data_IF_398357514570
#
_entry.id   IF_398357514570
#
_cell.length_a   1.000
_cell.length_b   1.000
_cell.length_c   1.000
_cell.angle_alpha   90.00
_cell.angle_beta   90.00
_cell.angle_gamma   90.00
#
_symmetry.space_group_name_H-M   'P 1'
#
loop_
_entity.id
_entity.type
_entity.pdbx_description
1 polymer ?
#
# COMPACT_ATOMS: atom_id res chain seq x y z
N UNK A 1 7.64 -42.60 -7.08
CA UNK A 1 7.11 -41.26 -6.59
C UNK A 1 8.66 -40.77 -6.27
N UNK A 2 9.17 -39.43 -7.08
CA UNK A 2 10.78 -39.39 -6.94
C UNK A 2 11.14 -38.26 -5.57
N UNK A 3 12.19 -38.93 -5.00
CA UNK A 3 12.89 -38.25 -3.61
C UNK A 3 12.88 -36.82 -3.89
N UNK A 4 12.52 -36.15 -5.49
CA UNK A 4 12.98 -34.42 -4.93
C UNK A 4 11.49 -34.02 -4.23
N UNK A 5 10.62 -34.85 -4.44
CA UNK A 5 9.37 -34.38 -3.30
C UNK A 5 9.22 -34.23 -1.85
N UNK A 6 10.35 -35.03 -1.61
CA UNK A 6 10.58 -35.51 -0.12
C UNK A 6 11.56 -33.90 0.52
N UNK A 7 12.41 -33.42 -0.51
CA UNK A 7 13.57 -32.94 -0.10
C UNK A 7 12.92 -31.37 0.03
N UNK A 8 11.87 -31.44 -0.58
CA UNK A 8 10.76 -29.99 -1.03
C UNK A 8 9.79 -30.46 0.45
N UNK A 9 10.00 -30.11 1.25
CA UNK A 9 8.91 -30.27 2.61
C UNK A 9 7.79 -29.58 2.16
N UNK A 10 6.89 -30.78 2.07
CA UNK A 10 5.41 -30.21 1.92
C UNK A 10 4.16 -29.00 2.39
N UNK A 11 5.36 -28.19 1.78
CA UNK A 11 4.67 -26.82 2.64
C UNK A 11 2.86 -26.68 2.21
N UNK A 12 2.45 -26.55 3.17
CA UNK A 12 0.67 -26.77 3.37
C UNK A 12 0.05 -26.05 1.85
N UNK A 13 -0.61 -26.34 1.00
CA UNK A 13 -1.51 -25.71 0.12
C UNK A 13 -2.03 -24.70 0.28
N UNK A 14 -2.84 -24.44 1.64
CA UNK A 14 -3.59 -23.24 2.19
C UNK A 14 -2.95 -22.16 2.25
N UNK A 15 -1.49 -21.88 2.29
CA UNK A 15 -0.92 -20.82 2.57
C UNK A 15 -0.65 -20.07 0.97
N UNK A 16 -1.24 -18.84 0.92
CA UNK A 16 -1.06 -18.09 -0.31
C UNK A 16 -0.05 -17.55 0.00
N UNK A 17 1.11 -17.74 -1.09
CA UNK A 17 2.37 -17.72 -1.04
C UNK A 17 3.35 -18.01 -0.77
N UNK A 18 4.15 -19.04 -0.70
CA UNK A 18 5.40 -19.01 0.03
C UNK A 18 6.48 -18.62 -0.45
N UNK A 19 7.07 -17.68 0.16
CA UNK A 19 8.23 -17.21 0.89
C UNK A 19 9.34 -18.47 0.69
N UNK A 20 10.17 -17.68 -0.41
CA UNK A 20 11.42 -18.36 -0.41
C UNK A 20 12.52 -18.39 1.02
N UNK A 21 13.73 -18.74 0.68
CA UNK A 21 14.24 -18.70 2.29
C UNK A 21 14.55 -17.21 2.34
N UNK A 22 15.31 -16.47 1.67
CA UNK A 22 15.91 -15.35 1.72
C UNK A 22 14.51 -14.48 2.45
N UNK A 23 13.68 -14.53 1.42
CA UNK A 23 12.15 -14.00 1.58
C UNK A 23 11.78 -14.50 2.96
N UNK A 24 11.59 -15.46 3.64
CA UNK A 24 11.17 -15.91 4.80
C UNK A 24 12.17 -15.44 6.59
N UNK A 25 13.79 -15.08 5.90
CA UNK A 25 14.12 -14.64 6.81
C UNK A 25 13.63 -12.69 7.11
N UNK A 26 13.97 -12.32 5.98
CA UNK A 26 13.20 -10.80 5.99
C UNK A 26 12.02 -10.90 6.68
N UNK A 27 10.58 -11.52 6.15
CA UNK A 27 9.98 -11.37 7.19
C UNK A 27 10.03 -11.91 8.75
N UNK A 28 10.67 -12.73 8.42
CA UNK A 28 11.15 -13.51 10.18
C UNK A 28 11.89 -12.21 11.43
N UNK A 29 12.74 -11.52 10.49
CA UNK A 29 13.42 -10.46 11.12
C UNK A 29 12.63 -9.04 11.08
N UNK A 30 11.16 -8.68 9.96
CA UNK A 30 10.36 -8.09 10.06
C UNK A 30 9.42 -8.13 11.39
N UNK A 31 9.17 -9.16 11.30
CA UNK A 31 8.06 -9.35 12.69
C UNK A 31 8.83 -8.73 13.84
N UNK A 32 10.41 -9.24 14.15
CA UNK A 32 11.11 -8.62 15.19
C UNK A 32 11.26 -7.14 15.57
N UNK A 33 10.99 -6.74 14.43
CA UNK A 33 11.66 -5.47 14.35
C UNK A 33 10.96 -4.17 14.05
N UNK A 34 9.42 -5.22 13.65
CA UNK A 34 8.13 -4.49 13.02
C UNK A 34 8.21 -3.32 12.32
N UNK A 35 9.35 -3.64 10.79
CA UNK A 35 10.10 -2.83 10.08
C UNK A 35 10.86 -4.25 9.15
N UNK A 36 9.34 -4.32 7.38
CA UNK A 36 10.28 -5.26 6.59
C UNK A 36 10.88 -4.22 5.76
N UNK A 37 12.44 -5.03 4.85
CA UNK A 37 12.83 -4.34 4.40
C UNK A 37 12.89 -4.63 3.12
N UNK A 38 12.59 -4.31 2.06
CA UNK A 38 12.71 -4.53 0.46
C UNK A 38 13.51 -3.81 -0.10
N UNK A 39 14.14 -5.01 -1.43
CA UNK A 39 14.62 -4.25 -2.29
C UNK A 39 14.22 -3.80 -3.39
N UNK A 40 14.42 -2.77 -3.67
CA UNK A 40 14.38 -1.93 -4.90
C UNK A 40 12.66 -1.01 -3.98
N UNK A 41 11.77 -1.06 -5.12
CA UNK A 41 10.45 -0.86 -4.95
C UNK A 41 10.23 -2.04 -4.37
N UNK A 42 9.92 -3.38 -4.20
CA UNK A 42 9.99 -4.43 -3.95
C UNK A 42 8.92 -4.95 -4.84
N UNK A 43 8.16 -4.40 -5.66
CA UNK A 43 7.30 -4.60 -6.93
C UNK A 43 8.52 -5.76 -7.69
N UNK A 44 7.27 -7.00 -8.01
CA UNK A 44 8.04 -7.66 -9.30
C UNK A 44 7.13 -7.97 -10.56
N UNK A 45 7.52 -7.57 -11.31
CA UNK A 45 7.00 -7.53 -12.58
C UNK A 45 6.47 -9.04 -12.91
N UNK A 46 7.33 -10.21 -12.43
CA UNK A 46 6.58 -11.97 -12.63
C UNK A 46 5.65 -12.21 -11.52
N UNK A 47 5.70 -11.42 -10.42
CA UNK A 47 5.01 -11.62 -9.59
C UNK A 47 3.21 -11.32 -8.83
N UNK A 48 3.44 -9.52 -9.49
CA UNK A 48 2.55 -9.07 -9.32
C UNK A 48 2.55 -8.43 -7.94
N UNK A 49 3.56 -8.09 -7.33
CA UNK A 49 4.00 -7.08 -6.03
C UNK A 49 4.84 -7.89 -5.33
N UNK A 50 5.23 -7.98 -3.97
CA UNK A 50 6.44 -8.59 -2.97
C UNK A 50 5.37 -9.49 -2.59
N UNK A 51 5.40 -10.99 -2.43
CA UNK A 51 5.10 -11.84 -1.48
C UNK A 51 4.82 -11.65 0.02
N UNK A 52 6.56 -11.23 0.12
CA UNK A 52 6.82 -10.77 1.73
C UNK A 52 6.07 -9.43 2.23
N UNK A 53 5.81 -8.71 1.43
CA UNK A 53 4.73 -7.66 1.57
C UNK A 53 4.10 -7.83 1.83
N UNK A 54 3.28 -8.55 1.19
CA UNK A 54 1.72 -8.78 1.51
C UNK A 54 1.42 -9.98 2.75
N UNK A 55 2.35 -11.03 2.89
CA UNK A 55 2.51 -11.62 4.03
C UNK A 55 2.54 -10.93 5.29
N UNK A 56 3.87 -9.77 5.58
CA UNK A 56 3.80 -8.95 6.57
C UNK A 56 2.88 -7.91 6.75
N UNK A 57 1.62 -7.50 5.59
CA UNK A 57 1.24 -6.95 5.67
C UNK A 57 -0.52 -7.29 6.42
N UNK A 58 -0.33 -8.77 5.90
CA UNK A 58 -1.52 -9.73 6.88
C UNK A 58 -1.23 -9.79 8.36
N UNK A 59 0.29 -9.63 8.79
CA UNK A 59 0.68 -10.13 9.79
C UNK A 59 0.15 -9.16 11.09
N UNK A 60 0.81 -7.68 10.11
CA UNK A 60 0.40 -6.49 10.69
C UNK A 60 -1.23 -5.84 11.01
N UNK A 61 -2.20 -6.76 9.85
CA UNK A 61 -3.59 -6.44 10.02
C UNK A 61 -4.04 -6.81 11.28
N UNK A 62 -3.64 -8.75 11.18
CA UNK A 62 -3.89 -9.32 12.56
C UNK A 62 -3.34 -9.04 13.71
N UNK A 63 -2.39 -8.09 14.12
CA UNK A 63 -1.95 -7.69 14.98
C UNK A 63 -2.47 -6.37 15.45
N UNK A 64 -3.61 -5.58 14.24
CA UNK A 64 -4.03 -4.43 14.34
C UNK A 64 -2.38 -3.05 14.40
N UNK A 65 -1.69 -3.57 13.82
CA UNK A 65 -0.54 -2.54 13.94
C UNK A 65 -0.04 -2.30 12.79
N UNK A 66 0.02 -0.95 12.39
CA UNK A 66 0.88 0.04 11.22
C UNK A 66 1.76 -0.93 10.23
N UNK A 67 1.73 -1.03 9.48
CA UNK A 67 2.80 -1.77 8.70
C UNK A 67 3.47 -0.98 7.98
N UNK A 68 4.99 -1.16 8.19
CA UNK A 68 5.90 0.00 7.68
C UNK A 68 6.98 -0.57 7.33
N UNK A 69 7.02 -0.26 6.04
CA UNK A 69 8.23 -0.69 4.99
C UNK A 69 9.73 0.01 4.68
N UNK A 70 10.32 -0.84 4.54
CA UNK A 70 11.42 0.58 3.75
C UNK A 70 11.77 -0.58 2.97
N UNK A 71 12.13 0.36 1.74
CA UNK A 71 12.35 0.06 0.32
C UNK A 71 13.45 0.99 -0.15
N UNK A 72 14.19 -0.13 -0.87
CA UNK A 72 15.77 -0.14 -0.30
C UNK A 72 15.95 0.86 -2.23
N UNK A 73 16.46 2.09 -2.27
CA UNK A 73 16.87 2.74 -3.71
C UNK A 73 17.86 1.89 -4.51
N UNK A 74 17.47 1.83 -5.98
CA UNK A 74 18.43 1.05 -6.56
C UNK A 74 20.10 1.81 -6.33
N UNK A 75 20.07 3.45 -5.79
CA UNK A 75 21.38 3.96 -5.47
C UNK A 75 21.35 4.89 -4.63
N UNK A 76 22.79 5.00 -3.93
CA UNK A 76 22.44 6.59 -3.17
C UNK A 76 22.13 7.55 -3.29
N UNK A 77 21.68 7.88 -4.99
CA UNK A 77 21.20 9.06 -5.04
C UNK A 77 19.73 9.31 -4.92
N UNK A 78 19.54 8.12 -5.32
CA UNK A 78 17.61 7.46 -5.71
C UNK A 78 17.32 7.58 -3.64
N UNK A 79 17.64 7.61 -3.14
CA UNK A 79 17.43 7.71 -1.72
C UNK A 79 16.78 6.09 -1.27
N UNK A 80 16.39 6.24 -0.12
CA UNK A 80 15.55 5.01 0.46
C UNK A 80 14.09 5.64 0.95
N UNK A 81 12.87 4.91 0.29
CA UNK A 81 11.65 5.46 0.53
C UNK A 81 10.88 4.26 1.77
N UNK A 82 10.85 4.87 2.88
CA UNK A 82 9.76 4.29 4.07
C UNK A 82 8.14 4.76 3.63
N UNK A 83 7.67 3.38 3.73
CA UNK A 83 6.21 3.63 3.06
C UNK A 83 5.83 2.87 4.81
N UNK A 84 4.13 3.76 5.10
CA UNK A 84 3.45 3.45 6.09
C UNK A 84 1.86 2.89 5.59
N UNK A 85 1.49 1.73 5.45
CA UNK A 85 0.02 1.66 5.44
C UNK A 85 -0.50 1.35 6.92
N UNK A 86 -1.53 2.47 6.54
CA UNK A 86 -2.16 2.22 8.04
C UNK A 86 -3.87 1.95 7.51
N UNK A 87 -4.38 1.02 6.51
CA UNK A 87 -4.75 0.14 5.99
C UNK A 87 -5.34 -1.05 6.80
N UNK A 88 -4.29 -1.60 7.69
CA UNK A 88 -4.21 -3.12 8.36
C UNK A 88 -4.75 -2.05 9.91
N UNK A 89 -4.98 -0.90 10.28
CA UNK A 89 -5.62 -0.51 11.44
C UNK A 89 -7.00 -0.76 11.04
N UNK A 90 -7.38 -1.41 10.24
CA UNK A 90 -9.13 -0.89 9.68
C UNK A 90 -10.22 0.04 10.39
N UNK A 91 -9.39 1.31 10.28
CA UNK A 91 -9.93 2.23 11.44
C UNK A 91 -10.82 2.64 10.14
N UNK A 92 -12.55 3.97 10.95
CA UNK A 92 -13.09 4.69 9.63
C UNK A 92 -12.15 5.82 9.12
N UNK A 93 -11.31 5.85 10.30
CA UNK A 93 -10.86 7.96 11.18
C UNK A 93 -9.40 7.18 11.21
N UNK A 94 -8.25 7.74 10.17
CA UNK A 94 -6.59 7.46 10.17
C UNK A 94 -6.21 8.97 10.24
N UNK A 95 -6.77 10.29 10.32
CA UNK A 95 -5.94 11.32 10.58
C UNK A 95 -4.67 11.64 11.39
N UNK A 96 -5.24 11.06 12.87
CA UNK A 96 -4.17 11.14 13.99
C UNK A 96 -3.33 10.39 13.71
N UNK A 97 -3.24 9.65 13.03
CA UNK A 97 -2.31 8.45 12.34
C UNK A 97 -1.11 8.84 11.68
N UNK A 98 -1.92 9.69 10.52
CA UNK A 98 -1.27 9.95 9.24
C UNK A 98 -0.15 11.84 9.94
N UNK A 99 -1.29 12.25 10.75
CA UNK A 99 -0.46 13.45 11.42
C UNK A 99 0.51 13.19 12.28
N UNK A 100 0.60 11.79 13.43
CA UNK A 100 1.70 11.03 13.77
C UNK A 100 2.83 10.40 13.08
N UNK A 101 2.60 10.07 12.08
CA UNK A 101 3.47 9.62 10.98
C UNK A 101 4.40 10.95 10.06
N UNK A 102 3.65 11.77 9.80
CA UNK A 102 4.38 13.14 9.66
C UNK A 102 5.13 14.09 10.40
N UNK A 103 4.80 14.07 12.13
CA UNK A 103 5.19 14.30 12.98
C UNK A 103 6.94 13.89 13.36
N UNK A 104 6.92 12.67 13.09
CA UNK A 104 7.95 11.84 13.68
C UNK A 104 8.29 11.94 12.16
N UNK A 105 8.19 12.05 10.67
CA UNK A 105 9.06 12.09 9.77
C UNK A 105 9.49 13.72 9.71
N UNK A 106 9.01 14.31 10.33
CA UNK A 106 9.78 15.78 10.79
C UNK A 106 10.41 16.20 11.63
N UNK A 107 11.02 15.14 12.63
CA UNK A 107 11.96 14.69 13.81
C UNK A 107 12.75 14.80 12.98
N UNK A 108 12.78 13.79 11.95
CA UNK A 108 13.97 13.32 10.90
C UNK A 108 14.28 13.88 9.82
N UNK A 109 14.03 15.06 9.74
CA UNK A 109 14.03 15.60 8.25
C UNK A 109 13.16 15.20 6.82
N UNK A 110 12.19 14.73 7.01
CA UNK A 110 11.52 13.68 6.22
C UNK A 110 10.67 14.79 6.00
N UNK A 111 10.12 14.86 4.55
CA UNK A 111 9.09 15.62 3.77
C UNK A 111 8.35 14.39 3.87
N UNK A 112 6.47 14.27 3.44
CA UNK A 112 5.87 13.31 2.84
C UNK A 112 5.81 13.93 1.53
N UNK A 113 5.84 12.29 0.58
CA UNK A 113 5.35 12.07 -0.74
C UNK A 113 4.23 12.38 -1.50
N UNK A 114 3.84 13.29 -2.53
CA UNK A 114 2.31 13.18 -2.91
C UNK A 114 2.37 11.62 -3.33
N UNK A 115 0.58 11.28 -3.19
CA UNK A 115 0.49 10.25 -3.60
C UNK A 115 0.57 9.10 -4.82
N UNK A 116 0.77 10.30 -5.82
CA UNK A 116 1.27 10.25 -7.06
C UNK A 116 2.36 9.47 -7.43
N UNK A 117 3.39 10.22 -6.18
CA UNK A 117 5.01 9.37 -6.58
C UNK A 117 5.01 7.76 -5.83
N UNK A 118 3.64 7.63 -4.66
CA UNK A 118 3.93 6.30 -4.34
C UNK A 118 3.42 4.87 -5.15
N UNK A 119 4.97 4.15 -5.17
CA UNK A 119 3.87 2.38 -5.79
C UNK A 119 4.26 2.01 -4.79
N UNK A 120 2.67 1.08 -4.75
CA UNK A 120 2.26 0.20 -3.74
C UNK A 120 3.14 -1.06 -3.81
N UNK A 121 3.93 -1.74 -2.78
CA UNK A 121 4.54 -2.68 -2.98
C UNK A 121 3.39 -4.02 -3.10
N UNK A 122 2.29 -4.06 -2.83
CA UNK A 122 0.90 -4.85 -2.60
C UNK A 122 0.33 -4.66 -3.50
N UNK A 123 -0.13 -6.21 -3.70
CA UNK A 123 -0.90 -6.84 -4.72
C UNK A 123 -2.52 -7.08 -3.65
N UNK A 124 -3.08 -5.80 -4.71
CA UNK A 124 -4.77 -6.22 -4.44
C UNK A 124 -5.50 -6.31 -5.28
N UNK A 125 -6.23 -7.46 -4.86
CA UNK A 125 -7.47 -8.29 -5.20
C UNK A 125 -9.12 -7.44 -5.42
N UNK A 126 -9.09 -6.39 -6.09
CA UNK A 126 -10.63 -5.26 -5.53
C UNK A 126 -11.26 -6.32 -5.78
N UNK A 127 -12.40 -5.98 -5.00
CA UNK A 127 -13.72 -6.73 -5.47
C UNK A 127 -14.52 -5.98 -6.45
N UNK A 128 -15.33 -6.99 -7.54
CA UNK A 128 -16.13 -6.02 -8.38
C UNK A 128 -16.84 -4.87 -8.12
N UNK A 129 -17.23 -4.80 -6.66
CA UNK A 129 -18.06 -3.80 -6.70
C UNK A 129 -17.67 -2.52 -6.23
N UNK A 130 -16.47 -2.65 -5.93
CA UNK A 130 -15.49 -1.82 -5.31
C UNK A 130 -14.97 -0.70 -6.71
N UNK A 131 -14.18 -1.62 -7.56
CA UNK A 131 -14.52 -1.13 -8.88
C UNK A 131 -15.20 -0.30 -9.46
N UNK A 132 -16.36 -1.36 -9.51
CA UNK A 132 -17.87 -0.36 -10.35
C UNK A 132 -17.74 0.77 -9.80
N UNK A 133 -17.75 1.00 -7.93
CA UNK A 133 -18.14 2.29 -7.64
C UNK A 133 -16.74 3.33 -7.60
N UNK A 134 -15.65 2.91 -7.78
CA UNK A 134 -14.55 3.67 -8.40
C UNK A 134 -14.85 4.08 -9.65
N UNK A 135 -15.55 3.95 -10.77
CA UNK A 135 -15.18 4.12 -11.74
C UNK A 135 -16.90 5.08 -12.06
N UNK A 136 -17.38 4.64 -10.84
CA UNK A 136 -18.79 5.38 -10.99
C UNK A 136 -18.82 6.64 -10.31
N UNK A 137 -17.73 7.17 -9.56
CA UNK A 137 -17.37 8.02 -8.84
C UNK A 137 -16.36 9.23 -9.26
N UNK A 138 -15.70 8.31 -10.95
CA UNK A 138 -14.55 9.26 -11.63
C UNK A 138 -15.15 10.14 -12.29
N UNK A 139 -16.59 10.92 -12.22
CA UNK A 139 -16.55 11.92 -13.09
C UNK A 139 -16.25 13.38 -12.79
N UNK A 140 -15.07 13.60 -13.02
CA UNK A 140 -14.69 14.89 -12.86
C UNK A 140 -13.52 14.69 -11.63
N UNK A 141 -12.47 14.49 -12.06
CA UNK A 141 -10.68 14.98 -11.42
C UNK A 141 -9.97 13.85 -11.79
N UNK A 142 -9.02 14.00 -12.54
CA UNK A 142 -8.18 12.53 -12.56
C UNK A 142 -7.01 12.41 -11.65
N UNK A 143 -6.98 11.47 -11.19
CA UNK A 143 -5.92 9.94 -10.27
C UNK A 143 -5.95 8.95 -11.42
N UNK A 144 -5.30 8.71 -12.27
CA UNK A 144 -5.03 6.95 -12.79
C UNK A 144 -4.35 6.08 -12.46
N UNK A 145 -5.23 4.87 -11.46
CA UNK A 145 -4.23 4.21 -11.49
C UNK A 145 -4.15 3.36 -13.07
N UNK A 146 -2.81 3.07 -13.19
CA UNK A 146 -2.49 2.98 -14.76
C UNK A 146 -1.85 1.68 -14.84
N UNK A 147 -3.01 0.80 -15.22
CA UNK A 147 -2.08 -0.23 -16.67
C UNK A 147 -3.71 -1.15 -16.44
N UNK A 148 -4.36 -1.55 -17.21
CA UNK A 148 -4.53 -3.01 -17.96
C UNK A 148 -4.38 -3.10 -19.78
N UNK A 149 -3.35 -3.15 -20.09
CA UNK A 149 -2.34 -3.22 -21.14
C UNK A 149 -3.75 -3.22 -22.81
N UNK A 150 -2.27 -3.22 -23.70
CA UNK A 150 -2.19 -3.41 -24.58
C UNK A 150 -2.14 -2.70 -25.73
N UNK A 151 -1.29 -2.70 -27.20
CA UNK A 151 -1.49 -2.74 -28.34
C UNK A 151 -1.01 -1.27 -29.28
N UNK A 152 -0.51 -1.17 -29.66
CA UNK A 152 0.03 -0.38 -30.65
C UNK A 152 -1.11 0.14 -32.16
N UNK A 153 -1.67 1.40 -32.45
CA UNK A 153 -0.80 2.06 -33.71
C UNK A 153 -1.59 3.36 -34.30
N UNK A 154 -1.32 3.78 -34.91
CA UNK A 154 -1.07 5.51 -34.81
C UNK A 154 -2.09 6.08 -35.66
N UNK A 155 -1.96 7.44 -35.65
CA UNK A 155 -2.94 8.61 -36.71
C UNK A 155 -4.04 8.97 -36.60
N UNK A 156 -3.98 10.50 -36.50
CA UNK A 156 -5.07 11.81 -36.58
C UNK A 156 -6.12 11.75 -35.83
N UNK A 157 -6.74 12.78 -35.74
CA UNK A 157 -6.13 14.43 -35.74
C UNK A 157 -7.03 15.25 -35.23
N UNK A 158 -6.59 16.67 -34.65
CA UNK A 158 -7.41 17.91 -34.26
C UNK A 158 -9.33 18.09 -34.50
N UNK A 159 -9.71 18.24 -32.90
CA UNK A 159 -10.87 19.43 -33.21
C UNK A 159 -10.99 19.88 -31.55
N UNK A 160 -10.70 20.75 -31.23
CA UNK A 160 -11.18 21.45 -30.13
C UNK A 160 -12.89 22.14 -30.53
N UNK A 161 -13.91 21.75 -29.09
CA UNK A 161 -14.25 23.42 -28.38
C UNK A 161 -14.50 23.30 -27.13
N UNK A 162 -14.88 24.83 -26.82
CA UNK A 162 -15.59 25.43 -25.77
C UNK A 162 -15.74 24.67 -24.31
N UNK A 163 -14.80 25.92 -23.79
CA UNK A 163 -15.77 25.88 -22.57
C UNK A 163 -17.35 25.85 -22.06
N UNK A 164 -17.80 25.08 -20.75
CA UNK A 164 -19.18 25.38 -20.31
C UNK A 164 -18.82 25.26 -19.04
N UNK A 165 -19.12 26.48 -18.58
CA UNK A 165 -18.82 26.98 -16.93
C UNK A 165 -20.15 26.34 -16.33
N UNK A 166 -20.69 25.31 -15.52
CA UNK A 166 -21.68 24.99 -14.50
C UNK A 166 -21.03 25.18 -13.33
N UNK A 167 -22.35 26.01 -12.77
CA UNK A 167 -21.94 26.40 -10.93
C UNK A 167 -23.22 25.80 -10.67
N UNK A 168 -22.93 25.25 -9.63
CA UNK A 168 -24.12 24.50 -8.35
C UNK A 168 -24.71 23.46 -8.21
N UNK A 169 -24.07 22.48 -7.82
CA UNK A 169 -24.42 21.35 -7.37
C UNK A 169 -24.50 20.85 -5.39
N UNK A 170 -25.05 20.89 -4.84
CA UNK A 170 -24.89 20.44 -3.69
C UNK A 170 -24.75 18.72 -2.89
N UNK A 171 -23.37 18.66 -3.39
CA UNK A 171 -23.19 17.36 -3.57
C UNK A 171 -22.63 16.62 -1.92
N UNK A 172 -23.75 17.05 -0.87
CA UNK A 172 -23.28 16.48 0.17
C UNK A 172 -23.21 15.10 0.60
N UNK A 173 -24.36 14.67 -0.45
CA UNK A 173 -25.04 13.12 0.36
C UNK A 173 -24.32 11.97 -0.44
N UNK A 174 -24.05 12.15 -1.90
CA UNK A 174 -23.15 10.72 -2.37
C UNK A 174 -21.85 10.39 -1.71
N UNK A 175 -20.85 11.21 -1.58
CA UNK A 175 -19.97 11.54 -0.75
C UNK A 175 -19.25 10.37 0.81
N UNK A 176 -20.81 10.94 1.35
CA UNK A 176 -20.90 10.15 2.69
C UNK A 176 -21.06 8.54 2.38
N UNK A 177 -21.65 8.34 1.45
CA UNK A 177 -21.94 6.94 1.21
C UNK A 177 -20.79 6.09 0.52
N UNK A 178 -20.07 6.64 -0.06
CA UNK A 178 -19.02 5.67 -0.59
C UNK A 178 -18.04 5.84 0.75
N UNK A 179 -18.15 6.85 1.18
CA UNK A 179 -16.55 6.57 2.88
C UNK A 179 -17.23 5.62 3.55
N UNK A 180 -18.64 5.46 3.60
CA UNK A 180 -19.49 4.51 4.34
C UNK A 180 -19.07 2.90 3.98
N UNK A 181 -19.55 3.08 2.92
CA UNK A 181 -19.31 2.03 2.09
C UNK A 181 -17.67 1.31 1.98
N UNK A 182 -17.12 2.53 1.71
CA UNK A 182 -15.54 1.70 2.11
C UNK A 182 -15.28 1.34 3.37
N UNK A 183 -15.26 2.31 4.70
CA UNK A 183 -15.51 2.15 6.13
C UNK A 183 -16.30 0.30 6.29
N UNK A 184 -17.23 0.15 5.83
CA UNK A 184 -17.71 -1.11 5.87
C UNK A 184 -16.87 -2.33 5.40
N UNK A 185 -16.32 -1.84 3.99
CA UNK A 185 -15.61 -2.84 3.50
C UNK A 185 -14.39 -2.83 4.11
N UNK A 186 -13.60 -2.40 4.09
CA UNK A 186 -12.48 -2.28 5.54
C UNK A 186 -12.85 -3.08 6.37
N UNK A 187 -14.42 -3.08 7.35
CA UNK A 187 -14.33 -3.91 8.82
C UNK A 187 -14.23 -5.13 8.24
N UNK A 188 -14.95 -5.77 6.83
CA UNK A 188 -15.05 -6.89 6.78
C UNK A 188 -14.29 -7.47 5.71
N UNK A 189 -14.26 -7.03 4.72
CA UNK A 189 -13.39 -7.63 3.66
C UNK A 189 -11.81 -7.82 4.37
N UNK A 190 -11.05 -9.45 3.89
CA UNK A 190 -9.89 -9.99 4.06
C UNK A 190 -8.45 -8.81 3.28
N UNK A 191 -7.41 -8.20 4.45
CA UNK A 191 -6.44 -7.11 4.04
C UNK A 191 -6.20 -7.21 2.73
N UNK A 192 -6.20 -7.99 1.94
CA UNK A 192 -5.41 -8.52 0.73
C UNK A 192 -6.32 -8.07 -0.10
N UNK A 193 -7.45 -7.90 -0.36
CA UNK A 193 -8.71 -7.01 -0.76
C UNK A 193 -8.67 -5.54 -0.57
N UNK A 194 -8.17 -4.73 -0.03
CA UNK A 194 -8.04 -3.90 0.38
C UNK A 194 -7.29 -2.83 -0.16
N UNK A 195 -7.64 -1.80 -0.84
CA UNK A 195 -6.34 -0.76 -1.10
C UNK A 195 -5.60 -0.28 -0.16
N UNK A 196 -4.31 -0.19 0.20
CA UNK A 196 -3.32 0.19 0.89
C UNK A 196 -3.78 1.81 1.09
N UNK A 197 -3.71 2.31 3.08
CA UNK A 197 -3.79 3.54 3.09
C UNK A 197 -2.37 4.16 3.15
N UNK A 198 -1.60 4.54 2.48
CA UNK A 198 0.03 4.77 2.26
C UNK A 198 0.31 5.79 3.43
N UNK A 199 1.14 6.24 3.70
CA UNK A 199 2.33 7.75 3.70
C UNK A 199 3.77 7.07 3.31
N UNK A 200 4.40 8.10 2.72
CA UNK A 200 5.28 7.84 1.81
C UNK A 200 6.48 8.87 2.50
N UNK A 201 7.78 8.62 2.48
CA UNK A 201 9.15 9.46 2.79
C UNK A 201 9.94 8.51 2.08
N UNK A 202 10.97 9.53 1.32
CA UNK A 202 12.13 9.45 0.38
C UNK A 202 13.00 10.27 1.06
N UNK A 203 14.39 9.82 1.81
CA UNK A 203 15.26 10.52 2.32
C UNK A 203 16.55 9.66 1.87
N UNK A 204 17.87 9.60 2.24
CA UNK A 204 19.02 9.22 2.58
C UNK A 204 18.79 7.73 3.29
N UNK A 205 20.21 6.67 3.46
CA UNK A 205 19.81 5.37 3.66
C UNK A 205 19.77 5.32 5.32
N UNK A 206 20.26 6.78 5.60
CA UNK A 206 20.47 7.06 7.34
C UNK A 206 19.52 7.46 7.89
N UNK A 207 18.94 8.54 7.40
CA UNK A 207 17.62 9.00 7.60
C UNK A 207 16.09 8.18 7.32
N UNK A 208 16.32 7.06 6.20
CA UNK A 208 14.62 6.50 6.08
C UNK A 208 15.14 5.33 7.26
N UNK A 209 16.06 4.46 7.54
CA UNK A 209 16.67 3.73 8.56
C UNK A 209 16.07 4.02 9.58
N UNK A 210 16.00 5.24 9.97
CA UNK A 210 16.36 5.91 12.04
C UNK A 210 14.62 6.23 11.24
N UNK A 211 14.17 6.82 11.02
CA UNK A 211 12.60 6.78 10.49
C UNK A 211 11.63 5.90 10.83
N UNK A 212 12.33 4.89 9.44
CA UNK A 212 11.39 3.35 9.67
C UNK A 212 11.41 2.81 10.72
N UNK A 213 12.67 3.05 11.86
CA UNK A 213 12.27 2.20 12.44
C UNK A 213 11.70 3.03 14.11
N UNK A 214 11.70 4.49 14.02
CA UNK A 214 11.34 5.08 14.78
C UNK A 214 9.52 4.72 15.09
N UNK A 215 9.20 4.98 13.55
CA UNK A 215 7.34 4.84 12.89
C UNK A 215 6.92 3.19 13.68
N UNK A 216 8.05 2.38 13.55
CA UNK A 216 7.45 1.32 14.04
C UNK A 216 7.34 1.10 15.47
N UNK A 217 8.42 2.02 16.30
CA UNK A 217 7.98 2.22 17.67
C UNK A 217 7.30 2.80 18.48
N UNK A 218 7.13 4.62 17.56
CA UNK A 218 6.04 5.50 18.25
C UNK A 218 4.75 5.03 17.82
N UNK A 219 4.36 4.78 16.40
CA UNK A 219 3.14 4.35 16.22
C UNK A 219 2.26 3.25 16.72
N UNK A 220 1.28 3.72 17.95
CA UNK A 220 0.38 2.73 19.04
C UNK A 220 -0.16 1.80 17.65
N UNK A 221 0.11 0.38 18.18
CA UNK A 221 -1.60 -0.21 17.61
C UNK A 221 -2.98 0.35 18.39
N UNK A 222 -3.53 -0.11 17.49
CA UNK A 222 -5.15 -0.36 17.75
C UNK A 222 -5.07 -1.30 19.23
N UNK A 223 -5.43 -0.47 20.27
CA UNK A 223 -5.56 -1.34 21.45
C UNK A 223 -7.12 -2.60 21.68
N UNK A 224 -6.76 -3.80 22.09
CA UNK A 224 -7.90 -4.48 22.50
C UNK A 224 -8.84 -3.20 22.66
N UNK A 225 -9.41 -2.42 23.03
CA UNK A 225 -10.63 -2.04 23.11
C UNK A 225 -11.05 -0.78 22.42
N UNK A 226 -10.00 -0.51 21.58
CA UNK A 226 -10.62 0.54 20.47
C UNK A 226 -11.40 0.02 18.89
#
# INVERSE_FOLDING_TARGET
MGDAARHRGTGSRAVPHRLNAEERKQYDLAKAKGVLTLAGSGYRRERKGSPAANIFRQWCDAKAQPCVLLAKGASAATGDTVLVDLSVLRLSDVRQYRERCRDIARQHGCSPQPDSAMQSPFTVILPAKLINAMLSSGGDGGGGISNLDGASDPFQASTSPASQSTSGGAGGDEDDSVAAQLAELRASQPIWQQPPLLEGYTTDRGAAKALAKALAEQLPGVGPDA
#
